data_IF_254957343565
#
_entry.id   IF_254957343565
#
_cell.length_a   1.000
_cell.length_b   1.000
_cell.length_c   1.000
_cell.angle_alpha   90.00
_cell.angle_beta   90.00
_cell.angle_gamma   90.00
#
_symmetry.space_group_name_H-M   'P 1'
#
loop_
_entity.id
_entity.type
_entity.pdbx_description
1 polymer ?
#
# COMPACT_ATOMS: atom_id res chain seq x y z
N UNK A 1 18.60 23.72 -35.95
CA UNK A 1 17.65 22.90 -34.12
C UNK A 1 18.82 21.30 -33.85
N UNK A 2 19.76 21.25 -33.06
CA UNK A 2 20.22 20.06 -32.61
C UNK A 2 19.60 19.55 -31.44
N UNK A 3 19.28 17.92 -31.79
CA UNK A 3 18.48 16.74 -31.02
C UNK A 3 18.79 16.62 -29.34
N UNK A 4 17.29 16.91 -28.63
CA UNK A 4 17.21 16.95 -27.62
C UNK A 4 16.58 15.56 -26.77
N UNK A 5 18.08 14.67 -27.10
CA UNK A 5 17.86 13.54 -26.25
C UNK A 5 19.24 12.98 -25.81
N UNK A 6 19.70 14.15 -24.88
CA UNK A 6 21.00 13.70 -24.01
C UNK A 6 20.26 14.14 -22.55
N UNK A 7 19.46 13.38 -21.91
CA UNK A 7 19.68 13.38 -19.98
C UNK A 7 19.58 12.29 -19.63
N UNK A 8 21.17 12.24 -19.55
CA UNK A 8 21.58 11.15 -18.00
C UNK A 8 21.14 11.87 -17.26
N UNK A 9 20.08 11.23 -16.52
CA UNK A 9 19.30 11.24 -15.07
C UNK A 9 19.18 10.04 -14.27
N UNK A 10 20.11 9.43 -13.90
CA UNK A 10 19.76 8.37 -12.92
C UNK A 10 18.71 8.25 -11.94
N UNK A 11 17.19 8.19 -12.41
CA UNK A 11 15.78 8.61 -11.61
C UNK A 11 14.79 7.72 -12.35
N UNK A 12 15.41 6.45 -12.60
CA UNK A 12 14.51 5.25 -12.80
C UNK A 12 13.61 4.72 -11.50
N UNK A 13 13.29 5.88 -10.99
CA UNK A 13 11.92 5.54 -9.86
C UNK A 13 11.51 4.22 -10.17
N UNK A 14 11.65 2.80 -10.16
CA UNK A 14 10.85 2.09 -10.44
C UNK A 14 9.47 2.35 -9.04
N UNK A 15 8.55 3.57 -9.63
CA UNK A 15 7.11 3.41 -8.78
C UNK A 15 6.68 2.15 -8.68
N UNK A 16 6.79 1.45 -7.69
CA UNK A 16 5.78 -0.17 -7.38
C UNK A 16 4.66 0.14 -7.79
N UNK A 17 3.78 -0.03 -8.94
CA UNK A 17 2.51 -0.21 -9.17
C UNK A 17 1.13 -1.35 -8.12
N UNK A 18 1.85 -1.71 -7.33
CA UNK A 18 1.49 -2.52 -6.73
C UNK A 18 0.58 -2.08 -5.47
N UNK A 19 -0.51 -2.26 -5.54
CA UNK A 19 -1.71 -1.45 -4.09
C UNK A 19 -0.67 -1.75 -2.95
N UNK A 20 -0.03 -1.04 -2.08
CA UNK A 20 0.05 -0.89 -0.68
C UNK A 20 -1.16 -1.26 0.22
N UNK A 21 -0.93 -1.53 1.28
CA UNK A 21 -1.91 -2.05 2.25
C UNK A 21 -2.91 -1.44 2.65
N UNK A 22 -3.20 0.37 2.73
CA UNK A 22 -4.15 1.27 3.47
C UNK A 22 -4.58 1.22 1.51
N UNK A 23 -4.27 1.32 0.36
CA UNK A 23 -4.89 1.10 -0.94
C UNK A 23 -5.54 -0.15 -1.06
N UNK A 24 -5.43 -1.35 -0.59
CA UNK A 24 -6.18 -2.38 -0.97
C UNK A 24 -7.45 -2.15 -0.08
N UNK A 25 -7.04 -1.73 1.32
CA UNK A 25 -8.02 -1.63 2.59
C UNK A 25 -8.79 -0.58 1.62
N UNK A 26 -8.89 0.51 1.44
CA UNK A 26 -9.99 1.66 0.91
C UNK A 26 -10.45 1.09 -0.44
N UNK A 27 -10.16 0.36 -1.75
CA UNK A 27 -10.35 -0.46 -2.09
C UNK A 27 -11.52 -1.15 -1.66
N UNK A 28 -11.46 -2.14 -0.90
CA UNK A 28 -12.30 -2.68 -0.05
C UNK A 28 -13.25 -1.91 0.55
N UNK A 29 -13.32 -1.34 1.49
CA UNK A 29 -14.29 0.20 1.49
C UNK A 29 -14.76 0.80 0.67
N UNK A 30 -14.19 1.14 -0.24
CA UNK A 30 -15.35 1.37 -1.46
C UNK A 30 -16.11 0.78 -2.26
N UNK A 31 -15.91 -0.61 -2.46
CA UNK A 31 -16.34 -1.64 -3.14
C UNK A 31 -17.17 -1.78 -2.01
N UNK A 32 -17.96 -2.03 -0.60
CA UNK A 32 -18.59 -2.23 0.28
C UNK A 32 -19.73 -1.36 -0.07
N UNK A 33 -19.07 -0.04 -0.29
CA UNK A 33 -19.97 1.44 0.00
C UNK A 33 -20.92 1.07 -1.08
N UNK A 34 -19.96 0.44 -2.70
CA UNK A 34 -21.11 0.55 -3.80
C UNK A 34 -21.89 -0.31 -3.95
N UNK A 35 -21.65 -1.53 -2.78
CA UNK A 35 -23.06 -2.57 -2.87
C UNK A 35 -23.73 -1.62 -1.78
N UNK A 36 -23.83 -1.30 -0.69
CA UNK A 36 -24.71 -0.63 0.15
C UNK A 36 -25.39 0.41 -0.52
N UNK A 37 -25.28 1.14 -1.27
CA UNK A 37 -25.78 2.23 -1.98
C UNK A 37 -26.45 1.02 -3.43
N UNK A 38 -25.52 0.40 -3.96
CA UNK A 38 -27.03 -0.47 -5.04
C UNK A 38 -28.06 -0.94 -4.30
N UNK A 39 -27.84 -1.74 -2.87
CA UNK A 39 -28.91 -2.41 -2.20
C UNK A 39 -29.94 -1.44 -2.05
N UNK A 40 -29.96 -0.07 -0.76
CA UNK A 40 -30.41 1.02 -1.18
C UNK A 40 -31.21 1.61 -2.18
N UNK A 41 -30.18 1.76 -2.87
CA UNK A 41 -31.29 2.48 -4.51
C UNK A 41 -32.09 1.23 -5.19
N UNK A 42 -32.31 -0.20 -4.91
CA UNK A 42 -33.33 -0.89 -5.09
C UNK A 42 -34.62 -0.96 -4.44
N UNK A 43 -33.93 -0.95 -3.15
CA UNK A 43 -34.72 -0.90 -2.16
C UNK A 43 -36.11 0.39 -1.55
N UNK A 44 -35.32 1.36 -1.88
CA UNK A 44 -35.52 2.72 -1.78
C UNK A 44 -35.96 3.77 -2.51
N UNK A 45 -35.27 3.81 -4.07
CA UNK A 45 -34.94 4.58 -4.93
C UNK A 45 -34.01 5.60 -4.56
N UNK A 46 -33.32 5.66 -3.16
CA UNK A 46 -32.45 6.44 -3.05
C UNK A 46 -31.00 5.75 -2.19
N UNK A 47 -29.72 6.66 -2.06
CA UNK A 47 -28.88 6.35 -2.05
C UNK A 47 -28.48 6.17 -0.37
N UNK A 48 -27.74 5.11 0.07
CA UNK A 48 -27.72 4.63 1.32
C UNK A 48 -26.84 6.22 2.25
N UNK A 49 -27.53 6.60 3.26
CA UNK A 49 -27.29 8.27 3.95
C UNK A 49 -26.05 7.35 5.30
N UNK A 50 -26.24 6.08 5.45
CA UNK A 50 -25.54 5.76 6.48
C UNK A 50 -24.36 4.76 5.50
N UNK A 51 -22.70 4.35 6.20
CA UNK A 51 -21.41 3.74 6.08
C UNK A 51 -21.78 2.69 6.50
N UNK A 52 -22.19 1.55 6.31
CA UNK A 52 -22.47 0.04 6.58
C UNK A 52 -20.99 -0.40 7.38
N UNK A 53 -19.58 0.23 6.56
CA UNK A 53 -18.47 0.11 6.79
C UNK A 53 -17.95 0.88 7.56
N UNK A 54 -16.61 1.63 8.46
CA UNK A 54 -16.11 2.91 8.82
C UNK A 54 -14.91 2.35 8.50
N UNK A 55 -14.57 4.07 8.44
CA UNK A 55 -12.66 3.60 7.75
C UNK A 55 -11.92 2.88 8.51
N UNK A 56 -12.78 3.02 10.06
CA UNK A 56 -11.85 2.20 11.07
C UNK A 56 -11.93 0.62 11.34
N UNK A 57 -12.77 0.31 10.76
CA UNK A 57 -13.01 -0.96 10.40
C UNK A 57 -12.55 -1.62 9.49
N UNK A 58 -12.17 -0.53 7.93
CA UNK A 58 -11.32 -0.29 6.81
C UNK A 58 -9.86 -1.01 7.48
N UNK A 59 -9.42 0.06 8.02
CA UNK A 59 -7.86 -0.10 8.76
C UNK A 59 -8.12 -1.30 9.89
N UNK A 60 -9.07 -1.84 10.35
CA UNK A 60 -9.08 -3.11 11.41
C UNK A 60 -8.55 -4.25 10.29
N UNK A 61 -9.01 -4.12 8.82
CA UNK A 61 -8.96 -5.19 8.22
C UNK A 61 -7.01 -5.68 7.70
N UNK A 62 -6.70 -4.28 7.54
CA UNK A 62 -5.38 -4.54 7.32
C UNK A 62 -4.45 -4.91 8.83
N UNK A 63 -4.95 -4.51 9.61
CA UNK A 63 -4.05 -5.10 10.56
C UNK A 63 -4.43 -5.81 11.66
N UNK A 64 -5.31 -5.58 12.98
CA UNK A 64 -6.02 -6.63 13.82
C UNK A 64 -6.84 -7.89 12.95
N UNK A 65 -7.43 -7.70 12.45
CA UNK A 65 -8.36 -9.02 11.61
C UNK A 65 -7.89 -9.63 10.52
N UNK A 66 -6.70 -8.58 9.88
CA UNK A 66 -5.66 -9.40 8.99
C UNK A 66 -4.64 -10.49 9.96
N UNK A 67 -3.92 -9.96 11.18
CA UNK A 67 -3.27 -10.78 11.86
C UNK A 67 -4.35 -12.11 12.48
N UNK A 68 -5.54 -11.53 13.08
CA UNK A 68 -6.45 -12.88 13.37
C UNK A 68 -6.46 -13.89 12.14
N UNK A 69 -6.88 -13.53 11.04
CA UNK A 69 -7.08 -14.24 9.83
C UNK A 69 -5.69 -15.12 9.80
N UNK A 70 -4.69 -14.57 10.01
CA UNK A 70 -3.55 -15.48 10.03
C UNK A 70 -2.99 -16.27 10.95
N UNK A 71 -3.93 -16.59 12.15
CA UNK A 71 -2.98 -17.17 13.49
C UNK A 71 -2.23 -16.51 14.40
N UNK A 72 -2.01 -14.53 13.86
CA UNK A 72 -0.90 -14.32 14.48
C UNK A 72 -1.55 -13.30 15.53
N UNK A 73 -2.57 -13.11 15.62
CA UNK A 73 -3.40 -12.23 16.38
C UNK A 73 -2.92 -11.98 18.18
N UNK A 74 -2.43 -12.97 18.66
CA UNK A 74 -1.52 -12.89 20.02
C UNK A 74 0.04 -11.91 19.56
N UNK A 75 0.23 -12.18 18.76
CA UNK A 75 1.70 -11.51 18.44
C UNK A 75 2.10 -9.81 17.72
N UNK A 76 1.20 -9.82 16.65
CA UNK A 76 0.75 -8.23 15.82
C UNK A 76 -0.49 -7.75 15.68
N UNK A 77 -0.45 -6.83 14.93
CA UNK A 77 -1.66 -6.24 14.29
C UNK A 77 -2.15 -5.33 15.33
N UNK A 78 -1.55 -5.19 16.75
CA UNK A 78 -2.00 -3.80 17.73
C UNK A 78 -1.01 -3.96 18.74
N UNK A 79 -1.11 -2.12 19.12
CA UNK A 79 -0.29 -1.90 20.01
C UNK A 79 -0.34 -2.09 21.36
N UNK A 80 0.09 -3.07 21.79
CA UNK A 80 -0.12 -3.20 22.98
C UNK A 80 1.33 -4.32 23.53
N UNK A 81 1.28 -3.81 25.00
CA UNK A 81 2.61 -4.20 25.68
C UNK A 81 2.69 -6.32 25.36
N UNK A 82 3.63 -6.65 24.93
CA UNK A 82 3.84 -8.09 24.75
C UNK A 82 4.01 -8.63 23.70
N UNK A 83 3.47 -7.90 22.50
CA UNK A 83 3.64 -7.64 21.23
C UNK A 83 4.44 -7.79 20.57
N UNK A 84 4.56 -8.06 19.34
CA UNK A 84 5.94 -7.58 18.61
C UNK A 84 5.98 -5.75 17.68
N UNK A 85 6.77 -5.24 17.74
CA UNK A 85 7.08 -3.47 17.48
C UNK A 85 6.95 -3.91 15.73
N UNK A 86 6.14 -4.09 15.64
CA UNK A 86 5.63 -4.01 13.80
C UNK A 86 4.64 -2.47 13.73
N UNK A 87 5.65 -1.70 13.36
CA UNK A 87 5.07 0.24 13.49
C UNK A 87 5.56 0.40 11.82
N UNK A 88 3.87 0.93 11.51
CA UNK A 88 4.11 2.27 10.33
C UNK A 88 4.00 3.50 10.85
N UNK A 89 4.98 4.10 10.27
CA UNK A 89 4.65 5.66 11.08
C UNK A 89 4.34 6.42 9.21
N UNK A 90 3.29 7.24 9.61
CA UNK A 90 2.87 8.00 8.18
C UNK A 90 2.95 9.64 8.62
N UNK A 91 3.70 10.18 7.44
CA UNK A 91 3.71 11.63 7.60
C UNK A 91 2.37 12.34 6.94
N UNK A 92 1.67 12.48 7.89
CA UNK A 92 0.00 13.68 7.87
C UNK A 92 1.18 15.11 6.88
N UNK A 93 2.17 15.49 7.28
CA UNK A 93 2.00 16.80 6.84
C UNK A 93 2.32 16.99 5.21
N UNK A 94 2.38 15.95 4.67
CA UNK A 94 2.55 15.97 3.51
C UNK A 94 1.55 16.35 2.67
N UNK A 95 1.13 17.43 1.50
CA UNK A 95 0.00 18.17 1.14
C UNK A 95 -0.68 17.46 0.72
N UNK A 96 -0.69 15.95 -0.15
CA UNK A 96 -1.25 15.22 -0.60
C UNK A 96 -2.22 14.50 0.90
N UNK A 97 -2.40 14.74 1.34
CA UNK A 97 -3.09 14.26 2.96
C UNK A 97 -3.50 15.25 3.69
N UNK A 98 -3.43 16.39 3.39
CA UNK A 98 -3.78 17.66 3.90
C UNK A 98 -4.89 18.48 3.57
N UNK A 99 -5.86 18.51 4.21
CA UNK A 99 -6.09 18.50 6.00
C UNK A 99 -6.53 17.26 6.48
N UNK A 100 -5.41 16.48 7.63
CA UNK A 100 -5.45 15.63 7.82
C UNK A 100 -6.46 15.27 9.10
N UNK A 101 -7.25 16.07 8.57
CA UNK A 101 -8.83 15.99 9.96
C UNK A 101 -9.31 14.62 10.53
N UNK A 102 -9.51 13.66 9.90
CA UNK A 102 -9.45 12.24 10.46
C UNK A 102 -8.09 11.13 10.28
N UNK A 103 -7.60 10.80 11.34
CA UNK A 103 -5.89 10.43 11.17
C UNK A 103 -6.35 8.59 10.53
N UNK A 104 -7.32 8.18 10.74
CA UNK A 104 -7.83 7.14 10.27
C UNK A 104 -8.39 7.04 8.54
N UNK A 105 -8.59 8.06 7.95
CA UNK A 105 -9.29 8.04 7.02
C UNK A 105 -7.80 9.04 6.32
N UNK A 106 -7.18 9.71 6.80
CA UNK A 106 -5.84 10.18 6.09
C UNK A 106 -5.01 8.59 6.03
N UNK A 107 -4.64 8.02 6.93
CA UNK A 107 -4.00 6.48 6.84
C UNK A 107 -4.21 6.06 5.07
N UNK A 108 -6.06 5.32 5.59
CA UNK A 108 -6.57 4.87 4.26
C UNK A 108 -6.35 5.39 2.95
N UNK A 109 -6.18 7.14 2.73
CA UNK A 109 -5.62 7.61 1.49
C UNK A 109 -4.04 7.82 2.00
N UNK A 110 -2.99 7.34 2.87
CA UNK A 110 -1.61 7.32 2.63
C UNK A 110 -1.06 6.88 1.44
N UNK A 111 -0.21 7.57 0.88
CA UNK A 111 0.32 6.75 -0.54
C UNK A 111 1.79 6.05 0.10
N UNK A 112 2.41 5.05 -0.38
CA UNK A 112 3.99 4.59 -0.13
C UNK A 112 4.82 5.84 -0.29
N UNK A 113 4.75 6.95 -0.82
CA UNK A 113 5.60 8.43 -0.59
C UNK A 113 5.52 8.89 1.06
N UNK A 114 4.20 8.82 1.56
CA UNK A 114 3.97 9.10 2.82
C UNK A 114 4.55 8.74 4.46
N UNK A 115 4.81 7.02 3.81
CA UNK A 115 5.26 6.27 4.57
C UNK A 115 6.66 6.93 5.17
N UNK A 116 6.99 7.85 6.18
CA UNK A 116 8.37 7.91 7.27
C UNK A 116 9.22 6.71 7.21
N UNK A 117 8.48 6.38 8.40
CA UNK A 117 9.33 5.36 8.79
C UNK A 117 8.64 3.87 9.19
N UNK A 118 9.10 2.15 9.23
CA UNK A 118 8.88 1.22 9.16
C UNK A 118 9.63 0.19 10.18
N UNK A 119 9.48 0.03 11.10
CA UNK A 119 9.72 -1.19 12.42
C UNK A 119 8.96 -2.39 11.75
N UNK A 120 9.62 -3.55 12.07
CA UNK A 120 9.42 -4.93 11.71
C UNK A 120 10.37 -5.45 12.56
N UNK A 121 9.66 -6.15 13.84
CA UNK A 121 10.16 -7.13 15.07
C UNK A 121 10.70 -5.99 16.06
N UNK A 122 10.84 -4.97 15.63
CA UNK A 122 11.66 -3.48 16.99
C UNK A 122 12.66 -3.40 15.94
N UNK A 123 13.22 -3.95 14.60
CA UNK A 123 14.28 -3.48 13.92
C UNK A 123 13.61 -2.70 12.51
N UNK A 124 14.26 -1.33 12.44
CA UNK A 124 14.20 -0.71 11.60
C UNK A 124 14.43 -0.73 9.96
N UNK A 125 13.26 -0.78 9.04
CA UNK A 125 13.43 -1.26 7.69
C UNK A 125 13.28 -0.30 6.93
N UNK A 126 12.70 0.98 7.42
CA UNK A 126 12.60 2.39 6.49
C UNK A 126 12.45 3.45 7.66
N UNK A 127 13.81 4.49 7.50
CA UNK A 127 13.79 5.23 8.32
C UNK A 127 13.88 6.81 8.09
N UNK A 128 13.54 8.04 8.11
CA UNK A 128 13.50 9.25 7.40
C UNK A 128 13.45 9.56 5.93
N UNK A 129 12.53 8.57 5.59
CA UNK A 129 11.49 8.20 4.05
C UNK A 129 12.61 7.33 3.63
N UNK A 130 13.71 6.66 3.45
CA UNK A 130 14.74 6.19 3.22
C UNK A 130 14.77 4.51 3.80
N UNK A 131 14.89 3.30 2.97
CA UNK A 131 14.54 2.13 3.20
C UNK A 131 16.31 1.47 3.88
N UNK A 132 16.21 1.23 4.83
CA UNK A 132 17.40 0.17 5.62
C UNK A 132 18.14 -0.83 5.06
N UNK A 133 18.39 -0.97 3.89
CA UNK A 133 18.88 -2.48 3.54
C UNK A 133 19.98 -2.27 2.41
N UNK A 134 21.09 -2.93 3.06
CA UNK A 134 22.41 -3.24 2.34
C UNK A 134 22.27 -3.82 0.78
N UNK A 135 22.86 -3.35 -0.13
CA UNK A 135 22.70 -4.07 -1.71
C UNK A 135 21.92 -3.75 -2.55
N UNK A 136 21.23 -2.55 -2.48
CA UNK A 136 19.58 -2.02 -2.95
C UNK A 136 20.17 -1.59 -4.06
N UNK A 137 21.49 -1.54 -4.71
CA UNK A 137 21.38 -1.64 -6.38
C UNK A 137 22.23 -2.83 -6.81
N UNK A 138 22.65 -3.77 -6.12
CA UNK A 138 22.61 -5.17 -6.82
C UNK A 138 21.51 -6.29 -7.04
N UNK A 139 20.51 -5.54 -5.51
CA UNK A 139 18.86 -6.00 -5.62
C UNK A 139 18.26 -5.91 -6.61
N UNK A 140 18.41 -4.78 -7.23
CA UNK A 140 17.71 -3.86 -8.57
C UNK A 140 18.53 -4.44 -9.77
N UNK A 141 19.26 -4.81 -10.01
CA UNK A 141 19.93 -5.27 -10.85
C UNK A 141 19.09 -6.85 -11.08
N UNK A 142 19.38 -7.51 -9.75
CA UNK A 142 18.71 -9.20 -10.23
C UNK A 142 17.17 -8.63 -10.15
N UNK A 143 16.59 -7.95 -9.54
CA UNK A 143 15.01 -7.80 -9.96
C UNK A 143 14.64 -7.61 -11.66
N UNK A 144 15.79 -6.47 -12.07
CA UNK A 144 15.61 -6.19 -13.18
C UNK A 144 15.41 -7.55 -14.49
N UNK A 145 17.02 -8.40 -14.39
CA UNK A 145 17.35 -9.76 -14.92
C UNK A 145 16.45 -10.68 -14.61
N UNK A 146 15.98 -11.27 -13.62
CA UNK A 146 14.57 -11.48 -13.39
C UNK A 146 13.52 -11.36 -14.02
N UNK A 147 12.91 -10.07 -14.18
CA UNK A 147 12.14 -9.04 -14.88
C UNK A 147 11.86 -9.82 -16.53
N UNK A 148 13.46 -9.70 -16.97
CA UNK A 148 13.95 -10.02 -18.09
C UNK A 148 13.83 -11.33 -18.39
N UNK A 149 13.93 -12.40 -17.59
CA UNK A 149 13.89 -13.77 -17.66
C UNK A 149 12.32 -13.73 -18.05
N UNK A 150 11.13 -13.49 -17.01
CA UNK A 150 9.96 -13.82 -17.10
C UNK A 150 9.44 -13.38 -18.85
N UNK A 151 9.73 -12.08 -19.14
CA UNK A 151 9.26 -11.48 -20.41
C UNK A 151 9.91 -12.70 -21.48
N UNK A 152 10.91 -12.64 -21.44
CA UNK A 152 11.44 -13.60 -22.49
C UNK A 152 10.95 -15.05 -22.66
N UNK A 153 10.52 -15.33 -21.34
CA UNK A 153 9.94 -17.01 -21.54
C UNK A 153 7.96 -16.64 -21.64
N UNK A 154 7.83 -15.88 -21.29
CA UNK A 154 6.10 -15.38 -21.88
C UNK A 154 6.35 -14.74 -23.22
N UNK A 155 7.46 -14.15 -23.53
CA UNK A 155 7.37 -13.90 -25.69
C UNK A 155 7.78 -15.22 -26.38
N UNK A 156 8.57 -16.36 -25.64
CA UNK A 156 8.65 -17.80 -26.80
C UNK A 156 7.43 -18.38 -26.49
N UNK A 157 6.18 -18.23 -25.56
CA UNK A 157 4.94 -19.07 -25.51
C UNK A 157 4.37 -18.61 -26.85
N UNK A 158 4.08 -17.46 -27.23
CA UNK A 158 3.56 -17.08 -28.14
C UNK A 158 3.97 -16.83 -29.76
N UNK A 159 4.76 -18.19 -30.02
CA UNK A 159 5.41 -18.68 -30.94
C UNK A 159 4.88 -19.95 -31.65
N UNK A 160 3.85 -20.33 -31.45
CA UNK A 160 3.46 -21.90 -31.42
C UNK A 160 2.05 -22.05 -31.88
N UNK A 161 1.52 -20.91 -32.96
CA UNK A 161 0.28 -20.37 -33.03
C UNK A 161 -0.34 -20.34 -34.50
#
# INVERSE_FOLDING_TARGET
>A
MPDLCDRTSGEGGCRPSAPHWAAAARIALAHQRSLDHAQCREATGMHANTASVTAKQALAWATVEGAKALGLADRVGRIEVGMQADLVAVDARAFNLWPAHDPVATVLHADIANIEAVLVAGSWRKRDHALLAPGLDELRDRLRESGQRLLHGIGSVRRHA
#
